data_IF_024827864200
#
_entry.id   IF_024827864200
#
_cell.length_a   1.000
_cell.length_b   1.000
_cell.length_c   1.000
_cell.angle_alpha   90.00
_cell.angle_beta   90.00
_cell.angle_gamma   90.00
#
_symmetry.space_group_name_H-M   'P 1'
#
loop_
_entity.id
_entity.type
_entity.pdbx_description
1 polymer ?
#
# COMPACT_ATOMS: atom_id res chain seq x y z
N UNK A 1 -10.09 7.58 -9.18
CA UNK A 1 -9.01 8.38 -9.97
C UNK A 1 -8.28 7.01 -9.78
N UNK A 2 -7.80 5.88 -10.43
CA UNK A 2 -6.91 5.23 -10.46
C UNK A 2 -6.15 5.87 -12.21
N UNK A 3 -6.41 6.40 -12.91
CA UNK A 3 -6.00 6.63 -14.38
C UNK A 3 -4.96 7.43 -14.80
N UNK A 4 -4.51 8.17 -13.41
CA UNK A 4 -4.01 9.29 -13.88
C UNK A 4 -2.39 9.02 -12.73
N UNK A 5 -2.16 7.86 -12.49
CA UNK A 5 -1.07 7.08 -11.67
C UNK A 5 0.16 6.72 -12.44
N UNK A 6 1.02 7.54 -12.63
CA UNK A 6 2.36 6.86 -14.18
C UNK A 6 3.11 5.78 -13.05
N UNK A 7 2.43 4.61 -13.19
CA UNK A 7 2.95 3.11 -12.65
C UNK A 7 4.70 3.19 -12.90
N UNK A 8 5.44 4.01 -13.42
CA UNK A 8 7.01 3.43 -13.75
C UNK A 8 7.43 3.85 -12.71
N UNK A 9 7.45 4.61 -11.25
CA UNK A 9 8.21 4.35 -10.34
C UNK A 9 7.79 4.62 -8.94
N UNK A 10 7.03 3.46 -9.01
CA UNK A 10 6.01 2.62 -7.74
C UNK A 10 7.00 1.23 -6.87
N UNK A 11 7.56 1.86 -5.96
CA UNK A 11 7.81 0.55 -5.18
C UNK A 11 7.01 0.16 -3.92
N UNK A 12 6.78 -1.54 -4.18
CA UNK A 12 5.78 -2.64 -3.66
C UNK A 12 6.37 -3.31 -2.93
N UNK A 13 5.96 -3.14 -1.64
CA UNK A 13 6.09 -4.36 -0.20
C UNK A 13 5.04 -5.12 0.04
N UNK A 14 5.57 -6.44 -0.05
CA UNK A 14 4.28 -7.70 0.55
C UNK A 14 4.78 -7.56 2.19
N UNK A 15 3.56 -8.15 2.45
CA UNK A 15 3.31 -8.83 3.80
C UNK A 15 1.69 -9.25 3.92
N UNK A 16 1.65 -9.75 5.06
CA UNK A 16 0.60 -10.28 5.47
C UNK A 16 -0.56 -9.54 5.88
N UNK A 17 -0.33 -8.70 7.09
CA UNK A 17 -1.04 -7.40 7.59
C UNK A 17 -1.00 -6.21 7.04
N UNK A 18 -1.27 -6.04 5.77
CA UNK A 18 -0.87 -4.34 5.14
C UNK A 18 -1.77 -2.77 6.17
N UNK A 19 -2.67 -3.46 6.89
CA UNK A 19 -3.26 -2.33 7.81
C UNK A 19 -2.13 -1.97 8.64
N UNK A 20 -0.88 -3.07 9.70
CA UNK A 20 0.00 -2.63 10.61
C UNK A 20 0.82 -1.97 9.78
N UNK A 21 1.45 -2.16 8.46
CA UNK A 21 2.66 -1.42 7.81
C UNK A 21 2.07 0.06 7.54
N UNK A 22 0.95 -0.04 6.85
CA UNK A 22 0.12 1.09 6.57
C UNK A 22 -0.01 2.15 7.97
N UNK A 23 -0.16 1.30 9.22
CA UNK A 23 -0.18 2.21 10.39
C UNK A 23 1.18 3.09 10.78
N UNK A 24 1.92 2.46 10.82
CA UNK A 24 3.59 2.41 11.07
C UNK A 24 4.18 3.65 10.17
N UNK A 25 3.97 3.41 8.64
CA UNK A 25 4.57 4.32 8.22
C UNK A 25 3.95 5.90 7.92
N UNK A 26 2.44 5.50 8.58
CA UNK A 26 1.60 6.99 8.98
C UNK A 26 1.95 7.40 10.19
N UNK A 27 2.27 6.96 11.41
CA UNK A 27 3.13 7.51 12.55
C UNK A 27 4.18 7.72 13.16
N UNK A 28 5.09 7.15 11.83
CA UNK A 28 6.68 7.41 12.04
C UNK A 28 7.31 8.16 10.98
N UNK A 29 6.44 8.13 9.79
CA UNK A 29 6.86 8.92 8.61
C UNK A 29 5.90 10.09 7.60
N UNK A 30 5.04 10.17 8.26
CA UNK A 30 4.21 10.87 7.98
C UNK A 30 3.72 10.29 6.50
N UNK A 31 3.31 9.39 6.56
CA UNK A 31 2.46 8.98 5.23
C UNK A 31 1.47 9.15 5.47
N UNK A 32 0.58 9.70 4.10
CA UNK A 32 -0.80 9.38 3.53
C UNK A 32 -0.78 8.58 2.92
N UNK A 33 -2.52 7.96 3.29
CA UNK A 33 -2.58 6.69 2.95
C UNK A 33 -4.04 7.00 2.10
N UNK A 34 -4.02 6.08 1.22
CA UNK A 34 -5.68 6.22 0.17
C UNK A 34 -6.32 4.57 1.16
N UNK A 35 -7.71 4.83 0.28
CA UNK A 35 -8.63 3.69 1.36
C UNK A 35 -8.00 2.02 0.91
N UNK A 36 -8.82 1.06 2.20
CA UNK A 36 -8.15 -0.06 1.58
C UNK A 36 -8.95 0.00 -0.22
N UNK A 37 -7.97 -1.13 -0.85
CA UNK A 37 -8.54 -1.53 -2.03
C UNK A 37 -8.34 -3.19 -1.74
N UNK A 38 -9.60 -3.95 -2.19
CA UNK A 38 -9.58 -5.81 -1.63
C UNK A 38 -10.34 -6.13 -2.78
N UNK A 39 -8.91 -7.15 -3.53
CA UNK A 39 -9.37 -7.60 -4.67
C UNK A 39 -10.21 -8.92 -4.52
N UNK A 40 -11.58 -8.75 -4.04
CA UNK A 40 -12.39 -10.35 -3.45
C UNK A 40 -11.83 -11.37 -4.13
N UNK A 41 -11.82 -11.77 -5.70
CA UNK A 41 -11.26 -12.61 -6.29
C UNK A 41 -10.05 -13.66 -5.88
N UNK A 42 -8.94 -12.42 -5.69
CA UNK A 42 -8.04 -13.13 -5.45
C UNK A 42 -6.99 -12.40 -3.72
N UNK A 43 -8.24 -12.21 -2.78
CA UNK A 43 -7.83 -12.05 -1.55
C UNK A 43 -6.88 -10.70 -1.42
N UNK A 44 -6.01 -10.65 -2.64
CA UNK A 44 -5.50 -9.02 -2.53
C UNK A 44 -5.96 -7.78 -1.99
N UNK A 45 -5.19 -7.32 -0.40
CA UNK A 45 -5.24 -6.29 -0.24
C UNK A 45 -4.32 -5.31 -0.63
N UNK A 46 -4.80 -4.02 -0.41
CA UNK A 46 -3.63 -3.04 -0.81
C UNK A 46 -3.60 -1.20 -0.28
N UNK A 47 -2.55 -0.92 -0.38
CA UNK A 47 -3.13 0.09 0.13
C UNK A 47 -1.78 1.28 -0.73
N UNK A 48 -1.95 2.51 -1.41
CA UNK A 48 -0.94 3.40 -1.59
C UNK A 48 -0.65 4.61 -0.69
N UNK A 49 0.39 4.81 -0.27
CA UNK A 49 1.12 5.47 0.70
C UNK A 49 2.06 6.60 0.06
N UNK A 50 1.35 8.07 -0.03
CA UNK A 50 1.86 9.08 -0.31
C UNK A 50 2.87 10.01 0.75
N UNK A 51 3.95 10.64 0.45
CA UNK A 51 4.90 11.01 1.47
C UNK A 51 4.40 13.15 0.70
N UNK A 52 5.44 14.02 1.48
CA UNK A 52 5.36 15.43 0.60
C UNK A 52 6.06 15.36 -0.94
N UNK A 53 6.65 14.27 -1.37
CA UNK A 53 6.70 14.87 -2.87
C UNK A 53 6.17 13.23 -3.64
N UNK A 54 6.43 12.93 -5.02
CA UNK A 54 5.85 11.97 -5.75
C UNK A 54 6.34 10.46 -5.40
N UNK A 55 7.48 10.72 -4.54
CA UNK A 55 7.40 9.54 -3.69
C UNK A 55 6.15 8.43 -3.64
N UNK A 56 5.86 7.27 -3.94
CA UNK A 56 5.06 6.42 -3.60
C UNK A 56 5.52 4.86 -3.25
N UNK A 57 4.84 4.55 -2.14
CA UNK A 57 4.88 2.92 -1.55
C UNK A 57 3.57 2.54 -1.85
N UNK A 58 3.72 1.36 -2.79
CA UNK A 58 2.75 0.47 -2.73
C UNK A 58 2.82 -0.68 -1.27
N UNK A 59 1.56 -0.96 -0.73
CA UNK A 59 1.72 -2.04 -0.12
C UNK A 59 0.54 -3.05 -0.48
N UNK A 60 1.14 -4.29 -0.38
CA UNK A 60 0.35 -5.70 -1.27
C UNK A 60 0.31 -6.61 0.08
N UNK A 61 -0.87 -7.17 0.11
CA UNK A 61 -0.76 -8.31 1.39
C UNK A 61 -2.27 -9.41 0.81
N UNK A 62 -1.59 -10.83 1.07
CA UNK A 62 -2.20 -11.89 1.02
C UNK A 62 -2.67 -12.58 2.30
N UNK A 63 -3.33 -13.55 2.76
CA UNK A 63 -3.45 -14.22 3.67
C UNK A 63 -2.33 -15.50 3.67
N UNK A 64 -1.57 -15.46 2.27
CA UNK A 64 -0.62 -16.53 2.18
C UNK A 64 0.76 -16.13 2.44
N UNK A 65 1.15 -15.50 2.50
CA UNK A 65 2.56 -14.45 2.88
C UNK A 65 2.91 -15.60 4.40
N UNK A 66 3.64 -15.73 4.57
CA UNK A 66 4.57 -16.24 5.47
C UNK A 66 4.57 -15.52 6.92
N UNK A 67 4.66 -15.81 8.20
CA UNK A 67 4.95 -14.50 9.50
C UNK A 67 6.73 -14.45 9.46
#
# INVERSE_FOLDING_TARGET
MIEEMNWKLITALWMREVGVLRDFYITYFGAKSNVLYHIKKTGVKSYFLSFDEETRLKLMGHSDIAE
#
